data_IF_461929730188
#
_entry.id   IF_461929730188
#
_cell.length_a   1.000
_cell.length_b   1.000
_cell.length_c   1.000
_cell.angle_alpha   90.00
_cell.angle_beta   90.00
_cell.angle_gamma   90.00
#
_symmetry.space_group_name_H-M   'P 1'
#
loop_
_entity.id
_entity.type
_entity.pdbx_description
1 polymer ?
#
# COMPACT_ATOMS: atom_id res chain seq x y z
N UNK A 1 -3.22 18.66 -10.90
CA UNK A 1 -1.36 18.59 -10.19
C UNK A 1 -0.25 17.51 -10.60
N UNK A 2 0.76 17.65 -11.06
CA UNK A 2 1.28 16.18 -11.55
C UNK A 2 1.73 16.10 -9.73
N UNK A 3 1.84 14.65 -9.80
CA UNK A 3 2.41 13.72 -8.76
C UNK A 3 3.16 12.73 -9.69
N UNK A 4 4.50 12.88 -8.97
CA UNK A 4 5.85 12.06 -9.57
C UNK A 4 6.12 10.52 -8.56
N UNK A 5 5.67 9.81 -8.73
CA UNK A 5 6.02 8.46 -8.50
C UNK A 5 7.34 7.80 -8.26
N UNK A 6 8.14 7.97 -7.52
CA UNK A 6 9.38 6.95 -7.35
C UNK A 6 9.29 6.15 -6.40
N UNK A 7 9.91 4.66 -7.31
CA UNK A 7 9.56 3.33 -6.74
C UNK A 7 11.51 3.22 -6.56
N UNK A 8 12.04 3.59 -5.34
CA UNK A 8 13.20 3.11 -4.80
C UNK A 8 13.77 1.88 -5.14
N UNK A 9 13.02 0.88 -4.17
CA UNK A 9 13.40 -0.10 -4.01
C UNK A 9 12.38 -1.37 -3.71
N UNK A 10 12.77 -2.59 -4.24
CA UNK A 10 12.05 -3.94 -4.28
C UNK A 10 12.37 -4.70 -3.13
N UNK A 11 12.12 -5.33 -1.92
CA UNK A 11 12.35 -6.01 -1.01
C UNK A 11 11.26 -7.12 -0.68
N UNK A 12 12.03 -8.25 -0.69
CA UNK A 12 11.04 -9.32 0.12
C UNK A 12 11.67 -9.86 1.39
N UNK A 13 10.17 -8.99 2.44
CA UNK A 13 10.61 -9.26 3.65
C UNK A 13 10.04 -10.45 4.47
N UNK A 14 9.56 -11.31 5.49
CA UNK A 14 8.99 -11.92 6.44
C UNK A 14 8.01 -10.41 6.65
N UNK A 15 6.45 -10.99 6.56
CA UNK A 15 5.28 -10.13 6.79
C UNK A 15 5.13 -9.47 8.34
N UNK A 16 6.45 -10.48 9.21
CA UNK A 16 6.57 -9.65 10.76
C UNK A 16 7.39 -8.53 10.87
N UNK A 17 8.19 -8.45 9.71
CA UNK A 17 8.97 -7.13 9.98
C UNK A 17 8.50 -6.08 9.23
N UNK A 18 7.23 -6.26 8.43
CA UNK A 18 6.70 -5.05 7.95
C UNK A 18 6.59 -3.64 8.90
N UNK A 19 6.32 -3.97 10.28
CA UNK A 19 6.04 -2.91 10.95
C UNK A 19 7.36 -2.29 11.44
N UNK A 20 8.50 -3.08 11.33
CA UNK A 20 9.94 -2.26 11.39
C UNK A 20 10.64 -1.09 10.57
N UNK A 21 9.87 -1.49 9.16
CA UNK A 21 9.83 -1.07 7.82
C UNK A 21 8.97 0.26 7.79
N UNK A 22 8.09 0.31 8.60
CA UNK A 22 7.36 1.86 8.79
C UNK A 22 7.53 2.30 10.28
N UNK A 23 8.19 2.29 10.68
CA UNK A 23 8.83 3.06 12.13
C UNK A 23 8.62 2.39 13.44
N UNK A 24 8.06 1.03 13.34
CA UNK A 24 7.97 0.16 14.26
C UNK A 24 6.55 -0.46 14.72
N UNK A 25 6.22 -1.00 15.38
CA UNK A 25 5.09 -2.07 15.66
C UNK A 25 3.99 -0.32 16.36
N UNK A 26 4.37 0.24 17.20
CA UNK A 26 3.88 0.96 18.21
C UNK A 26 3.45 2.32 17.40
N UNK A 27 3.65 2.59 16.17
CA UNK A 27 4.00 3.71 15.37
C UNK A 27 2.34 3.76 14.70
N UNK A 28 1.28 5.06 15.27
CA UNK A 28 0.01 5.07 14.52
C UNK A 28 -0.06 5.63 13.40
N UNK A 29 -0.53 4.90 12.09
CA UNK A 29 -0.26 5.27 11.17
C UNK A 29 -1.61 5.16 10.35
N UNK A 30 -1.78 5.50 8.72
CA UNK A 30 -3.07 5.38 8.38
C UNK A 30 -2.50 4.07 6.97
N UNK A 31 -3.50 3.10 7.45
CA UNK A 31 -3.55 2.10 6.41
C UNK A 31 -4.59 2.45 5.07
N UNK A 32 -4.20 1.43 3.51
CA UNK A 32 -4.99 1.32 3.15
C UNK A 32 -4.87 -0.18 2.90
N UNK A 33 -6.08 -1.07 3.10
CA UNK A 33 -6.18 -2.31 2.74
C UNK A 33 -6.72 -2.75 1.46
N UNK A 34 -6.26 -3.55 0.48
CA UNK A 34 -7.00 -3.58 -0.60
C UNK A 34 -6.25 -5.29 -0.66
N UNK A 35 -7.79 -5.92 -1.75
CA UNK A 35 -7.64 -7.71 -1.73
C UNK A 35 -7.60 -7.12 -3.34
N UNK A 36 -6.99 -7.88 -3.47
CA UNK A 36 -6.40 -8.45 -5.47
C UNK A 36 -7.20 -9.79 -5.52
N UNK A 37 -7.93 -10.06 -6.75
CA UNK A 37 -8.97 -10.74 -7.59
C UNK A 37 -8.36 -11.33 -8.34
N UNK A 38 -8.61 -12.63 -8.72
CA UNK A 38 -7.99 -12.69 -10.80
C UNK A 38 -7.31 -13.93 -10.43
N UNK A 39 -5.75 -13.84 -11.10
CA UNK A 39 -4.85 -14.97 -11.30
C UNK A 39 -3.81 -14.89 -10.25
N UNK A 40 -3.95 -13.93 -9.88
CA UNK A 40 -2.97 -13.67 -8.37
C UNK A 40 -3.72 -13.25 -6.93
N UNK A 41 -4.17 -13.89 -6.79
CA UNK A 41 -4.88 -13.51 -5.26
C UNK A 41 -4.25 -12.98 -4.12
N UNK A 42 -3.95 -11.75 -3.79
CA UNK A 42 -3.29 -11.17 -3.26
C UNK A 42 -4.12 -10.03 -2.39
N UNK A 43 -3.10 -9.63 -1.13
CA UNK A 43 -3.54 -8.22 -0.12
C UNK A 43 -2.41 -7.16 -0.71
N UNK A 44 -3.18 -6.24 -0.94
CA UNK A 44 -2.03 -4.67 -1.10
C UNK A 44 -2.88 -3.89 0.32
N UNK A 45 -1.37 -3.43 0.86
CA UNK A 45 -1.34 -2.35 1.93
C UNK A 45 -0.74 -1.26 1.32
N UNK A 46 -1.29 -0.16 1.39
CA UNK A 46 -0.74 1.14 1.27
C UNK A 46 -0.29 1.93 3.30
N UNK A 47 1.11 2.09 3.68
CA UNK A 47 1.20 2.93 5.05
C UNK A 47 1.22 4.07 4.73
N UNK A 48 1.06 4.87 5.23
CA UNK A 48 1.59 6.19 5.11
C UNK A 48 1.79 6.65 6.97
N UNK A 49 2.50 7.77 7.20
CA UNK A 49 1.58 8.80 8.63
C UNK A 49 0.84 9.26 8.46
N UNK A 50 0.01 9.94 9.68
CA UNK A 50 -0.85 10.70 9.71
C UNK A 50 -0.78 11.59 9.23
N UNK A 51 0.51 12.60 9.14
CA UNK A 51 0.64 13.58 8.66
C UNK A 51 0.97 13.45 6.93
N UNK A 52 1.41 12.52 6.22
CA UNK A 52 1.33 12.36 5.00
C UNK A 52 0.03 11.96 3.94
N UNK A 53 -0.74 10.93 5.47
CA UNK A 53 -2.56 10.92 4.68
C UNK A 53 -3.39 12.04 4.62
N UNK A 54 -3.01 13.05 5.46
CA UNK A 54 -3.49 14.37 5.46
C UNK A 54 -3.36 15.38 4.46
N UNK A 55 -1.97 14.89 4.18
CA UNK A 55 -1.01 15.68 3.20
C UNK A 55 -2.11 15.37 1.45
N UNK A 56 -2.07 13.97 1.93
CA UNK A 56 -2.28 12.99 0.13
C UNK A 56 -3.79 13.37 -0.11
N UNK A 57 -4.78 13.55 1.26
CA UNK A 57 -6.32 14.00 1.15
C UNK A 57 -5.88 15.38 0.79
N UNK A 58 -5.46 16.68 1.15
CA UNK A 58 -5.57 17.59 0.93
C UNK A 58 -5.25 17.73 -0.55
N UNK A 59 -4.19 16.97 -0.91
CA UNK A 59 -3.61 17.57 -2.62
C UNK A 59 -5.02 16.68 -3.56
N UNK A 60 -5.75 15.91 -2.89
CA UNK A 60 -6.93 15.38 -3.76
C UNK A 60 -8.25 16.32 -3.72
N UNK A 61 -8.20 16.88 -2.87
CA UNK A 61 -9.58 17.84 -2.72
C UNK A 61 -9.48 19.28 -2.96
N UNK A 62 -7.65 19.48 -3.27
CA UNK A 62 -7.65 20.71 -2.98
C UNK A 62 -8.12 21.79 -2.17
N UNK A 63 -8.46 20.99 -0.66
CA UNK A 63 -8.63 21.40 0.30
C UNK A 63 -7.29 21.65 1.16
N UNK A 64 -6.64 23.09 2.46
CA UNK A 64 -5.84 22.45 3.16
C UNK A 64 -5.80 21.26 3.92
N UNK A 65 -4.92 20.93 4.19
CA UNK A 65 -4.75 19.88 5.09
C UNK A 65 -5.85 20.35 6.63
N UNK A 66 -6.07 19.78 7.20
CA UNK A 66 -6.56 19.67 8.33
C UNK A 66 -5.79 19.76 9.67
N UNK A 67 -5.79 20.84 10.12
CA UNK A 67 -5.04 21.23 11.76
C UNK A 67 -5.46 19.59 12.47
N UNK A 68 -6.49 19.33 12.32
CA UNK A 68 -6.65 18.38 13.12
C UNK A 68 -6.18 17.41 12.91
N UNK A 69 -5.55 16.33 13.58
CA UNK A 69 -4.83 14.98 13.19
C UNK A 69 -5.75 13.88 12.94
N UNK A 70 -7.05 14.14 12.99
CA UNK A 70 -7.84 13.40 13.01
C UNK A 70 -8.67 13.21 11.39
N UNK A 71 -8.56 11.94 10.90
CA UNK A 71 -8.95 11.62 9.29
C UNK A 71 -10.54 11.25 9.29
N UNK A 72 -11.02 12.68 8.78
CA UNK A 72 -12.55 12.53 8.89
C UNK A 72 -13.33 11.69 7.23
N UNK A 73 -14.49 12.16 6.92
CA UNK A 73 -15.01 11.45 6.38
C UNK A 73 -14.60 11.67 4.62
N UNK A 74 -14.11 13.19 4.12
CA UNK A 74 -13.78 13.90 3.49
C UNK A 74 -12.58 13.28 2.87
N UNK A 75 -11.58 12.65 3.88
CA UNK A 75 -10.27 12.70 4.15
C UNK A 75 -10.30 11.17 4.06
N UNK A 76 -10.78 10.36 4.34
CA UNK A 76 -10.90 8.74 3.73
C UNK A 76 -11.35 8.21 2.84
N UNK A 77 -12.49 9.25 2.02
CA UNK A 77 -12.56 9.30 0.85
C UNK A 77 -11.63 9.53 -0.11
N UNK A 78 -10.96 10.41 0.08
CA UNK A 78 -10.05 10.90 -1.02
C UNK A 78 -8.50 9.99 -0.78
N UNK A 79 -8.51 9.71 0.37
CA UNK A 79 -7.66 8.52 0.25
C UNK A 79 -7.88 7.27 -0.37
N UNK A 80 -9.01 6.81 -0.38
CA UNK A 80 -9.66 5.49 -1.01
C UNK A 80 -9.51 6.01 -2.23
N UNK A 81 -9.63 6.94 -3.16
CA UNK A 81 -9.55 7.07 -4.36
C UNK A 81 -8.16 7.07 -4.64
N UNK A 82 -7.13 7.75 -3.70
CA UNK A 82 -5.88 7.18 -4.01
C UNK A 82 -5.18 6.04 -4.14
N UNK A 83 -5.92 5.26 -3.11
CA UNK A 83 -5.46 4.12 -3.06
C UNK A 83 -5.64 2.96 -4.40
N UNK A 84 -7.01 3.15 -4.56
CA UNK A 84 -7.35 2.38 -5.96
C UNK A 84 -6.33 3.33 -7.44
N UNK A 85 -6.35 4.18 -7.53
CA UNK A 85 -5.71 5.04 -8.30
C UNK A 85 -3.61 4.30 -8.89
N UNK A 86 -3.45 4.28 -7.17
CA UNK A 86 -1.87 3.82 -6.97
C UNK A 86 -2.43 2.37 -7.33
N UNK A 87 -3.14 1.46 -6.90
CA UNK A 87 -3.00 0.00 -7.11
C UNK A 87 -3.28 -0.11 -8.61
N UNK A 88 -4.17 0.37 -9.25
CA UNK A 88 -4.28 0.46 -10.86
C UNK A 88 -3.23 0.45 -11.64
N UNK A 89 -2.17 1.98 -10.99
CA UNK A 89 -1.21 1.99 -11.54
C UNK A 89 0.17 0.84 -11.00
N UNK A 90 0.36 0.29 -9.85
CA UNK A 90 1.18 -0.80 -9.94
C UNK A 90 0.29 -2.23 -10.65
N UNK A 91 -0.47 -2.41 -10.29
CA UNK A 91 -1.22 -3.61 -10.84
C UNK A 91 -0.92 -3.63 -12.35
N UNK A 92 -1.36 -2.78 -13.35
CA UNK A 92 -1.19 -2.47 -14.37
C UNK A 92 0.24 -2.76 -14.81
N UNK A 93 1.05 -2.19 -14.28
CA UNK A 93 2.57 -2.11 -15.03
C UNK A 93 2.82 -3.47 -14.52
N UNK A 94 2.58 -4.03 -13.33
CA UNK A 94 2.91 -5.68 -13.46
C UNK A 94 2.02 -6.12 -14.14
N UNK A 95 0.86 -6.37 -14.53
CA UNK A 95 -0.04 -7.37 -15.55
C UNK A 95 0.93 -7.04 -16.81
N UNK A 96 1.55 -5.68 -17.35
CA UNK A 96 2.13 -5.98 -18.86
C UNK A 96 3.30 -6.75 -18.38
N UNK A 97 3.88 -6.42 -17.05
CA UNK A 97 5.14 -7.79 -17.40
C UNK A 97 4.92 -8.94 -16.70
N UNK A 98 3.85 -9.77 -16.22
CA UNK A 98 3.60 -11.02 -15.67
C UNK A 98 2.74 -11.41 -16.63
N UNK A 99 1.60 -10.71 -17.37
CA UNK A 99 0.68 -11.28 -18.63
C UNK A 99 -0.33 -11.44 -18.21
N UNK A 100 -0.79 -11.47 -16.43
CA UNK A 100 -1.78 -12.03 -15.71
C UNK A 100 -3.05 -10.86 -15.43
N UNK A 101 -4.15 -11.59 -15.47
CA UNK A 101 -4.94 -10.34 -14.75
C UNK A 101 -5.68 -10.17 -13.38
N UNK A 102 -5.38 -8.88 -12.77
CA UNK A 102 -5.78 -8.27 -11.72
C UNK A 102 -6.60 -7.45 -11.64
N UNK A 103 -7.84 -7.98 -10.35
CA UNK A 103 -8.81 -7.08 -10.21
C UNK A 103 -9.30 -6.90 -8.57
N UNK A 104 -8.72 -5.06 -8.28
CA UNK A 104 -8.31 -4.72 -6.87
C UNK A 104 -9.90 -4.87 -6.68
N UNK A 105 -10.06 -4.60 -5.18
CA UNK A 105 -11.34 -4.01 -4.71
C UNK A 105 -11.39 -2.99 -4.21
N UNK A 106 -12.61 -2.36 -3.94
CA UNK A 106 -12.31 -0.82 -3.19
C UNK A 106 -11.08 -1.15 -1.67
N UNK A 107 -10.27 0.28 -1.45
CA UNK A 107 -9.79 -0.08 -0.19
C UNK A 107 -10.56 0.05 1.23
N UNK A 108 -10.42 -0.55 2.18
CA UNK A 108 -10.67 -0.06 3.53
C UNK A 108 -9.79 0.69 4.19
N UNK A 109 -9.71 1.31 5.00
CA UNK A 109 -9.23 2.49 5.42
C UNK A 109 -9.13 2.26 6.83
N UNK A 110 -7.34 1.99 7.45
CA UNK A 110 -7.44 1.99 8.95
C UNK A 110 -6.83 2.56 9.50
N UNK A 111 -7.32 3.73 10.67
CA UNK A 111 -5.96 4.07 10.97
C UNK A 111 -5.76 3.54 12.61
N UNK A 112 -4.49 3.23 13.08
CA UNK A 112 -4.00 2.03 13.87
C UNK A 112 -2.49 2.36 14.46
N UNK A 113 -2.59 1.35 15.16
CA UNK A 113 -0.86 0.76 15.36
C UNK A 113 -0.26 0.07 13.90
N UNK A 114 0.79 0.14 13.44
CA UNK A 114 1.45 -0.48 12.51
C UNK A 114 1.37 -2.18 12.26
N UNK A 115 1.81 -2.61 14.02
CA UNK A 115 1.53 -3.75 14.45
C UNK A 115 0.01 -4.73 14.31
N UNK A 116 -1.16 -3.36 14.65
CA UNK A 116 -2.57 -4.01 14.49
C UNK A 116 -2.70 -4.15 12.98
N UNK A 117 -2.38 -3.12 12.08
CA UNK A 117 -2.91 -3.51 11.05
C UNK A 117 -2.45 -4.54 10.58
N UNK A 118 -1.21 -5.15 10.34
CA UNK A 118 -0.33 -6.44 10.50
C UNK A 118 -0.78 -7.83 11.05
N UNK A 119 -1.17 -7.41 12.20
CA UNK A 119 -2.09 -8.28 13.22
C UNK A 119 -3.56 -8.79 12.09
N UNK A 120 -4.07 -7.68 11.37
CA UNK A 120 -5.15 -8.16 10.81
C UNK A 120 -5.17 -8.24 9.65
N UNK A 121 -4.32 -7.88 8.91
CA UNK A 121 -3.74 -8.78 7.39
C UNK A 121 -3.76 -10.13 7.46
N UNK A 122 -2.90 -10.25 8.99
CA UNK A 122 -2.54 -12.05 8.99
C UNK A 122 -3.29 -12.57 9.03
N UNK A 123 -4.18 -12.38 10.28
CA UNK A 123 -5.64 -13.49 10.16
C UNK A 123 -6.90 -13.08 8.63
N UNK A 124 -6.42 -12.07 8.17
CA UNK A 124 -7.54 -12.05 7.03
C UNK A 124 -6.41 -13.15 6.04
N UNK A 125 -5.29 -13.60 5.90
CA UNK A 125 -4.58 -13.87 5.34
C UNK A 125 -4.34 -15.95 6.25
N UNK A 126 -5.55 -15.95 7.23
CA UNK A 126 -5.35 -17.35 7.60
C UNK A 126 -4.15 -17.90 8.25
N UNK A 127 -3.24 -16.81 8.65
CA UNK A 127 -1.43 -17.18 8.88
C UNK A 127 -0.69 -18.08 7.51
N UNK A 128 -0.95 -18.08 6.30
CA UNK A 128 -0.66 -18.78 5.39
C UNK A 128 0.01 -17.99 4.64
N UNK A 129 0.52 -16.82 4.36
CA UNK A 129 1.44 -15.98 3.60
C UNK A 129 2.33 -15.61 4.97
N UNK A 130 4.10 -16.01 4.46
CA UNK A 130 5.06 -15.64 5.26
C UNK A 130 5.98 -14.84 4.56
N UNK A 131 5.60 -13.91 3.25
CA UNK A 131 6.04 -12.99 2.80
C UNK A 131 5.53 -12.03 2.01
N UNK A 132 5.86 -10.66 2.85
CA UNK A 132 5.34 -9.60 2.31
C UNK A 132 6.16 -8.72 0.76
N UNK A 133 6.14 -8.59 -0.14
CA UNK A 133 6.69 -7.73 -1.05
C UNK A 133 6.50 -6.45 -1.03
N UNK A 134 7.43 -5.46 -0.61
CA UNK A 134 7.61 -4.15 0.12
C UNK A 134 8.38 -3.76 -1.04
N UNK A 135 7.68 -2.56 -1.57
CA UNK A 135 7.58 -1.32 -2.48
C UNK A 135 7.86 -0.72 -1.60
N UNK A 136 8.76 0.61 -1.42
CA UNK A 136 9.34 1.56 -0.43
C UNK A 136 8.64 2.19 -1.73
N UNK A 137 8.36 3.51 -1.26
CA UNK A 137 7.37 4.28 -2.74
C UNK A 137 7.66 6.05 -2.43
N UNK A 138 7.92 6.79 -2.76
CA UNK A 138 7.81 8.44 -2.76
C UNK A 138 7.26 8.86 -3.53
N UNK A 139 6.11 9.53 -3.11
CA UNK A 139 5.16 10.70 -3.84
C UNK A 139 6.01 12.00 -3.47
N UNK A 140 6.08 12.63 -5.00
CA UNK A 140 6.71 13.95 -4.84
C UNK A 140 5.95 14.91 -5.62
N UNK A 141 5.47 15.75 -5.35
CA UNK A 141 4.98 17.46 -5.63
C UNK A 141 6.09 18.17 -5.66
N UNK A 142 6.21 19.15 -6.62
CA UNK A 142 7.20 20.06 -6.38
C UNK A 142 6.98 21.09 -4.89
N UNK A 143 6.54 21.34 -4.18
CA UNK A 143 6.10 21.53 -2.97
C UNK A 143 6.16 20.82 -1.21
N UNK A 144 5.51 19.83 -1.94
CA UNK A 144 5.61 18.75 -0.69
C UNK A 144 5.73 17.12 -1.33
N UNK A 145 7.02 16.63 -0.67
CA UNK A 145 7.50 15.48 -0.45
C UNK A 145 5.97 14.49 1.13
N UNK A 146 5.65 13.60 0.01
CA UNK A 146 5.08 12.58 1.08
C UNK A 146 5.42 11.28 0.73
N UNK A 147 6.19 10.81 1.74
CA UNK A 147 6.19 8.92 2.12
C UNK A 147 5.30 7.88 2.13
N UNK A 148 5.32 6.98 1.76
CA UNK A 148 4.24 6.08 1.77
C UNK A 148 5.06 4.87 1.75
N UNK A 149 4.89 3.65 2.36
CA UNK A 149 5.13 2.11 2.09
C UNK A 149 3.70 1.11 1.41
N UNK A 150 4.92 0.95 0.14
CA UNK A 150 3.64 0.02 -0.70
C UNK A 150 3.94 -1.42 -0.38
N UNK A 151 2.99 -2.60 -0.65
CA UNK A 151 3.37 -3.52 0.19
C UNK A 151 2.15 -4.70 -0.82
N UNK A 152 2.93 -5.57 -1.66
CA UNK A 152 2.00 -6.47 -2.16
C UNK A 152 2.24 -7.80 -1.02
N UNK A 153 1.08 -8.35 -0.75
CA UNK A 153 1.45 -9.59 0.08
C UNK A 153 0.37 -10.86 -0.88
N UNK A 154 1.21 -11.43 -1.35
CA UNK A 154 0.35 -12.65 -2.43
C UNK A 154 0.66 -13.87 -1.45
N UNK A 155 -0.76 -14.43 -1.68
CA UNK A 155 -0.87 -15.96 -1.24
C UNK A 155 0.73 -16.37 -1.31
N UNK A 156 0.78 -17.73 -1.40
CA UNK A 156 2.23 -18.60 -1.28
C UNK A 156 2.35 -18.50 -2.63
N UNK A 157 1.12 -19.41 -3.47
CA UNK A 157 1.21 -19.58 -5.13
C UNK A 157 1.68 -18.87 -6.12
N UNK A 158 1.36 -17.08 -5.53
CA UNK A 158 1.60 -16.34 -5.74
C UNK A 158 2.58 -15.27 -6.04
N UNK A 159 3.65 -15.51 -4.49
CA UNK A 159 4.53 -15.37 -5.16
C UNK A 159 5.81 -16.20 -5.22
N UNK A 160 5.33 -17.35 -5.74
CA UNK A 160 6.35 -18.39 -6.64
C UNK A 160 6.01 -17.90 -8.32
N UNK A 161 4.60 -17.42 -8.29
CA UNK A 161 4.62 -16.75 -9.82
C UNK A 161 5.53 -15.35 -10.12
N UNK A 162 5.29 -14.61 -9.15
CA UNK A 162 5.77 -13.35 -8.75
C UNK A 162 7.35 -13.46 -9.44
N UNK A 163 7.89 -14.44 -8.59
CA UNK A 163 9.49 -14.64 -8.16
C UNK A 163 9.83 -15.16 -10.06
N UNK A 164 9.01 -15.85 -10.49
CA UNK A 164 9.86 -16.73 -11.59
C UNK A 164 9.22 -16.08 -12.66
N UNK A 165 8.43 -15.08 -12.59
CA UNK A 165 8.54 -13.97 -14.23
C UNK A 165 8.93 -12.94 -13.62
N UNK A 166 9.89 -12.63 -12.59
CA UNK A 166 11.07 -11.71 -12.20
C UNK A 166 12.49 -12.07 -12.68
N UNK A 167 12.70 -13.65 -12.11
CA UNK A 167 13.83 -14.36 -12.47
C UNK A 167 13.72 -14.94 -14.11
N UNK A 168 14.75 -13.37 -14.49
CA UNK A 168 15.04 -13.61 -15.70
C UNK A 168 16.38 -14.92 -15.69
N UNK A 169 16.05 -16.05 -15.87
CA UNK A 169 17.04 -17.40 -16.39
C UNK A 169 17.63 -17.98 -14.64
#
# INVERSE_FOLDING_TARGET
KKINIIVPRMLVLPIEEVPAAVGGINNLVTGLVLRVLGDLPSTIVFIFSQRDALALSSLMTGKPASESSIIGDLERSALKEVGLILTNAYLGALSSFVGLGFVPTVPELIVDMAGAIIDYILIELSCKSEYALLIDSEFTEPTTSIKGHFFIIPNPEGLEIILRSIDIT
#
